data_IF_510961369994
#
_entry.id   IF_510961369994
#
_cell.length_a   1.000
_cell.length_b   1.000
_cell.length_c   1.000
_cell.angle_alpha   90.00
_cell.angle_beta   90.00
_cell.angle_gamma   90.00
#
_symmetry.space_group_name_H-M   'P 1'
#
loop_
_entity.id
_entity.type
_entity.pdbx_description
1 polymer ?
#
# COMPACT_ATOMS: atom_id res chain seq x y z
N UNK A 1 19.08 -27.59 16.63
CA UNK A 1 19.72 -26.46 16.24
C UNK A 1 19.69 -25.94 15.45
N UNK A 2 18.80 -26.25 14.55
CA UNK A 2 18.48 -25.48 13.39
C UNK A 2 17.72 -23.90 14.11
N UNK A 3 16.54 -24.28 15.15
CA UNK A 3 16.35 -22.55 15.43
C UNK A 3 17.24 -22.00 16.26
N UNK A 4 17.81 -22.53 17.29
CA UNK A 4 19.06 -21.54 17.74
C UNK A 4 19.75 -20.62 16.74
N UNK A 5 19.51 -21.09 15.75
CA UNK A 5 20.16 -20.51 14.41
C UNK A 5 19.45 -19.16 14.15
N UNK A 6 18.32 -19.52 13.89
CA UNK A 6 17.51 -18.44 13.59
C UNK A 6 17.46 -17.46 14.41
N UNK A 7 17.48 -17.81 15.55
CA UNK A 7 17.32 -16.50 16.43
C UNK A 7 18.51 -15.48 16.67
N UNK A 8 19.36 -16.06 16.27
CA UNK A 8 21.15 -16.04 16.35
C UNK A 8 20.75 -14.59 14.81
N UNK A 9 20.22 -15.30 13.82
CA UNK A 9 20.25 -14.19 12.58
C UNK A 9 19.52 -13.14 12.98
N UNK A 10 18.05 -13.05 13.76
CA UNK A 10 17.29 -12.19 14.18
C UNK A 10 17.86 -11.63 14.99
N UNK A 11 18.84 -11.41 16.00
CA UNK A 11 19.60 -10.67 16.19
C UNK A 11 20.30 -9.41 15.86
N UNK A 12 20.80 -9.88 14.47
CA UNK A 12 21.77 -9.25 14.06
C UNK A 12 21.04 -7.92 12.78
N UNK A 13 19.64 -8.31 12.59
CA UNK A 13 18.62 -7.50 12.05
C UNK A 13 18.69 -5.97 12.44
N UNK A 14 18.92 -4.93 12.01
CA UNK A 14 18.97 -3.57 12.22
C UNK A 14 17.52 -2.86 12.13
N UNK A 15 16.49 -3.58 13.44
CA UNK A 15 14.80 -3.10 13.37
C UNK A 15 14.72 -1.91 13.05
N UNK A 16 15.26 -0.63 13.23
CA UNK A 16 15.39 0.77 13.27
C UNK A 16 15.54 1.18 12.14
N UNK A 17 16.23 0.47 10.90
CA UNK A 17 16.63 0.82 9.98
C UNK A 17 15.62 0.49 9.22
N UNK A 18 15.04 -1.20 9.09
CA UNK A 18 14.35 -2.09 8.85
C UNK A 18 12.82 -0.61 8.57
N UNK A 19 12.82 -0.43 9.83
CA UNK A 19 11.51 0.19 9.76
C UNK A 19 11.09 1.55 9.39
N UNK A 20 12.73 2.45 8.90
CA UNK A 20 12.57 3.29 8.18
C UNK A 20 12.41 2.76 6.73
N UNK A 21 13.28 2.16 6.00
CA UNK A 21 13.01 1.83 4.46
C UNK A 21 11.77 1.31 4.34
N UNK A 22 11.19 0.61 5.15
CA UNK A 22 9.59 0.16 5.11
C UNK A 22 8.76 1.88 5.26
N UNK A 23 8.90 3.08 5.66
CA UNK A 23 8.55 3.94 5.86
C UNK A 23 8.22 4.56 4.77
N UNK A 24 9.82 4.84 3.93
CA UNK A 24 10.33 5.67 2.70
C UNK A 24 9.45 4.68 1.64
N UNK A 25 8.97 3.08 1.75
CA UNK A 25 8.60 2.84 0.82
C UNK A 25 7.04 3.55 0.45
N UNK A 26 6.01 3.09 1.23
CA UNK A 26 4.98 3.45 1.85
C UNK A 26 4.60 4.75 1.77
N UNK A 27 5.46 5.49 2.22
CA UNK A 27 5.37 7.00 1.39
C UNK A 27 5.16 7.12 0.18
N UNK A 28 6.48 6.79 -0.93
CA UNK A 28 6.47 6.57 -1.84
C UNK A 28 5.01 6.38 -2.40
N UNK A 29 4.68 4.94 -2.03
CA UNK A 29 3.45 4.34 -2.06
C UNK A 29 2.15 5.26 -1.92
N UNK A 30 1.96 5.88 -0.97
CA UNK A 30 0.98 6.92 -0.51
C UNK A 30 1.13 7.83 -1.62
N UNK A 31 2.02 8.68 -1.71
CA UNK A 31 2.01 9.91 -2.36
C UNK A 31 1.63 9.65 -4.25
N UNK A 32 1.88 8.22 -4.51
CA UNK A 32 1.99 8.43 -5.81
C UNK A 32 0.69 7.38 -6.09
N UNK A 33 0.03 6.64 -5.36
CA UNK A 33 -1.23 6.57 -5.93
C UNK A 33 -2.07 7.47 -5.13
N UNK A 34 -2.04 7.91 -4.43
CA UNK A 34 -2.89 9.87 -4.63
C UNK A 34 -2.96 10.05 -5.50
N UNK A 35 -1.82 10.51 -6.25
CA UNK A 35 -1.78 11.16 -7.39
C UNK A 35 -3.35 10.66 -8.27
N UNK A 36 -2.67 9.20 -8.49
CA UNK A 36 -3.81 8.30 -9.72
C UNK A 36 -4.96 8.51 -8.91
N UNK A 37 -5.32 8.41 -7.62
CA UNK A 37 -6.66 8.37 -7.43
C UNK A 37 -7.81 9.63 -8.09
N UNK A 38 -6.74 10.94 -7.64
CA UNK A 38 -6.77 12.37 -7.91
C UNK A 38 -7.28 12.46 -9.02
N UNK A 39 -6.63 11.98 -10.23
CA UNK A 39 -6.73 12.38 -11.52
C UNK A 39 -7.58 11.47 -12.10
N UNK A 40 -7.94 9.95 -11.12
CA UNK A 40 -8.69 9.78 -12.06
C UNK A 40 -10.36 9.81 -12.33
N UNK A 41 -10.19 10.56 -10.38
CA UNK A 41 -11.41 10.74 -9.90
C UNK A 41 -11.92 11.88 -10.70
N UNK A 42 -10.96 12.51 -10.64
CA UNK A 42 -11.65 13.96 -11.35
C UNK A 42 -11.58 13.88 -13.19
N UNK A 43 -11.01 13.85 -13.92
CA UNK A 43 -11.45 12.75 -15.39
C UNK A 43 -12.43 12.22 -15.40
N UNK A 44 -12.89 10.92 -14.11
CA UNK A 44 -14.32 10.34 -14.42
C UNK A 44 -15.34 11.16 -14.20
N UNK A 45 -15.29 12.36 -13.30
CA UNK A 45 -16.71 13.23 -12.95
C UNK A 45 -16.89 13.96 -14.09
N UNK A 46 -15.44 14.71 -15.11
CA UNK A 46 -15.54 15.31 -15.94
C UNK A 46 -16.30 14.51 -17.13
N UNK A 47 -15.82 13.41 -17.35
CA UNK A 47 -16.54 12.25 -18.45
C UNK A 47 -17.66 11.61 -17.91
N UNK A 48 -18.41 12.08 -16.85
CA UNK A 48 -19.86 11.44 -16.74
C UNK A 48 -19.81 10.22 -16.00
N UNK A 49 -18.49 9.12 -15.87
CA UNK A 49 -18.85 8.25 -15.52
C UNK A 49 -18.79 8.15 -14.30
N UNK A 50 -18.26 9.14 -13.38
CA UNK A 50 -18.40 9.20 -11.82
C UNK A 50 -19.35 10.42 -11.53
N UNK A 51 -20.28 10.51 -10.47
CA UNK A 51 -20.77 11.54 -10.02
C UNK A 51 -20.60 11.83 -8.16
N UNK A 52 -21.26 12.92 -8.29
CA UNK A 52 -21.28 13.28 -6.88
C UNK A 52 -21.69 12.61 -5.99
N UNK A 53 -21.95 12.15 -4.92
CA UNK A 53 -22.47 11.29 -3.93
C UNK A 53 -22.51 9.65 -3.91
N UNK A 54 -21.81 9.55 -5.04
CA UNK A 54 -21.78 8.14 -5.24
C UNK A 54 -20.42 6.96 -4.36
N UNK A 55 -20.33 5.89 -4.28
CA UNK A 55 -19.24 5.34 -3.63
C UNK A 55 -18.64 4.27 -4.58
N UNK A 56 -17.26 4.82 -4.41
CA UNK A 56 -16.27 3.62 -5.04
C UNK A 56 -15.64 2.82 -4.00
N UNK A 57 -15.36 1.57 -4.88
CA UNK A 57 -14.32 0.80 -3.97
C UNK A 57 -13.17 0.78 -4.41
N UNK A 58 -11.95 0.97 -3.65
CA UNK A 58 -10.61 0.59 -3.80
C UNK A 58 -10.10 -0.39 -3.12
N UNK A 59 -9.24 -0.90 -4.03
CA UNK A 59 -8.22 -2.04 -3.93
C UNK A 59 -6.95 -1.42 -3.72
N UNK A 60 -6.32 -1.68 -2.88
CA UNK A 60 -4.85 -2.12 -2.70
C UNK A 60 -3.93 -3.15 -2.98
N UNK A 61 -2.98 -3.97 -3.67
CA UNK A 61 -1.93 -5.04 -3.07
C UNK A 61 -0.77 -4.44 -2.85
N UNK A 62 -0.22 -5.57 -1.46
CA UNK A 62 1.23 -5.43 -1.05
C UNK A 62 1.37 -6.52 -1.92
N UNK A 63 2.42 -6.85 -2.43
CA UNK A 63 2.90 -8.29 -3.06
C UNK A 63 4.25 -8.17 -2.83
N UNK A 64 5.26 -9.09 -1.67
CA UNK A 64 6.58 -9.06 -1.53
C UNK A 64 6.51 -10.42 -2.33
N UNK A 65 8.29 -9.94 -3.10
CA UNK A 65 8.33 -11.22 -3.96
C UNK A 65 9.22 -12.04 -3.62
N UNK A 66 10.09 -11.85 -2.29
CA UNK A 66 11.31 -12.53 -1.23
C UNK A 66 10.86 -12.67 0.02
N UNK A 67 10.82 -13.83 0.64
CA UNK A 67 9.63 -14.40 0.12
C UNK A 67 8.13 -14.40 -0.29
N UNK A 68 7.54 -14.78 -1.54
CA UNK A 68 6.29 -14.02 -1.80
C UNK A 68 5.10 -14.18 -0.72
N UNK A 69 4.64 -12.84 -0.73
CA UNK A 69 3.25 -13.02 -0.04
C UNK A 69 2.66 -11.83 -0.75
N UNK A 70 1.37 -11.94 -0.11
CA UNK A 70 0.35 -10.54 -0.58
C UNK A 70 -0.22 -10.25 0.44
N UNK A 71 -0.84 -9.03 0.35
CA UNK A 71 -1.70 -8.14 1.92
C UNK A 71 -2.37 -7.87 0.91
N UNK A 72 -4.02 -7.35 1.01
CA UNK A 72 -4.89 -6.77 0.47
C UNK A 72 -6.09 -5.87 1.02
N UNK A 73 -5.69 -4.67 0.50
CA UNK A 73 -6.68 -3.73 1.32
C UNK A 73 -7.74 -3.00 0.24
N UNK A 74 -9.40 -2.90 0.94
CA UNK A 74 -10.18 -2.89 0.67
C UNK A 74 -10.75 -1.79 1.28
N UNK A 75 -11.32 -0.98 0.55
CA UNK A 75 -11.67 0.35 1.21
C UNK A 75 -12.87 1.02 0.28
N UNK A 76 -14.08 1.58 0.58
CA UNK A 76 -14.81 2.66 0.22
C UNK A 76 -14.79 3.84 0.22
N UNK A 77 -15.13 4.53 -1.12
CA UNK A 77 -14.76 6.13 -0.84
C UNK A 77 -15.93 6.75 -1.47
N UNK A 78 -16.92 7.64 -0.68
CA UNK A 78 -17.38 8.50 -1.29
C UNK A 78 -17.02 9.63 -1.77
N UNK A 79 -17.58 9.82 -2.89
CA UNK A 79 -17.26 11.41 -4.06
C UNK A 79 -18.32 12.19 -3.32
N UNK A 80 -17.59 13.30 -2.79
CA UNK A 80 -17.77 14.09 -2.67
C UNK A 80 -17.59 15.73 -2.91
#
# INVERSE_FOLDING_TARGET
>A
MILIQYSNINIHMNEDHLNLEIRKFLKKVGISSQRVLENHIKESINSGDLKLGQIIELEMKLKVKDPVTEHIIIEKLKIE
#
